data_IF_833834476227
#
_entry.id   IF_833834476227
#
_cell.length_a   1.000
_cell.length_b   1.000
_cell.length_c   1.000
_cell.angle_alpha   90.00
_cell.angle_beta   90.00
_cell.angle_gamma   90.00
#
_symmetry.space_group_name_H-M   'P 1'
#
loop_
_entity.id
_entity.type
_entity.pdbx_description
1 polymer ?
#
# COMPACT_ATOMS: atom_id res chain seq x y z
N UNK A 1 -12.31 27.76 20.67
CA UNK A 1 -13.61 27.10 20.97
C UNK A 1 -13.36 25.71 20.72
N UNK A 2 -13.60 24.80 21.66
CA UNK A 2 -13.27 23.47 21.29
C UNK A 2 -13.75 22.95 19.89
N UNK A 3 -15.52 23.24 20.05
CA UNK A 3 -16.16 22.10 18.64
C UNK A 3 -16.77 21.27 19.80
N UNK A 4 -16.76 21.11 20.77
CA UNK A 4 -17.87 20.57 21.41
C UNK A 4 -19.01 21.13 22.39
N UNK A 5 -20.50 20.63 22.45
CA UNK A 5 -21.66 21.05 23.41
C UNK A 5 -20.91 21.75 24.38
N UNK A 6 -21.21 22.90 24.47
CA UNK A 6 -21.58 24.33 25.43
C UNK A 6 -20.05 25.13 25.23
N UNK A 7 -19.42 24.71 24.06
CA UNK A 7 -18.03 25.70 23.80
C UNK A 7 -17.80 25.28 22.18
N UNK A 8 -19.13 26.17 21.44
CA UNK A 8 -19.24 26.07 20.13
C UNK A 8 -18.75 27.38 19.58
N UNK A 9 -18.02 27.79 18.65
CA UNK A 9 -18.18 29.14 18.16
C UNK A 9 -19.63 29.58 17.17
N UNK A 10 -20.04 30.61 16.86
CA UNK A 10 -21.18 31.20 16.11
C UNK A 10 -21.20 30.37 14.90
N UNK A 11 -19.51 30.18 13.95
CA UNK A 11 -19.36 29.74 12.74
C UNK A 11 -19.55 28.10 13.10
N UNK A 12 -18.77 27.33 13.89
CA UNK A 12 -19.23 25.99 14.26
C UNK A 12 -20.96 25.58 14.97
N UNK A 13 -21.31 26.46 15.36
CA UNK A 13 -22.60 25.87 15.32
C UNK A 13 -23.36 26.11 13.90
N UNK A 14 -23.38 27.59 13.26
CA UNK A 14 -23.90 27.25 11.84
C UNK A 14 -23.25 25.85 11.11
N UNK A 15 -21.96 25.62 10.89
CA UNK A 15 -21.70 24.30 10.57
C UNK A 15 -22.57 23.19 11.14
N UNK A 16 -23.08 22.96 11.79
CA UNK A 16 -23.37 21.80 12.28
C UNK A 16 -24.84 21.91 12.34
N UNK A 17 -25.26 23.46 12.20
CA UNK A 17 -26.68 23.03 11.74
C UNK A 17 -27.08 22.88 10.32
N UNK A 18 -26.08 23.43 9.31
CA UNK A 18 -26.25 22.84 7.86
C UNK A 18 -25.87 21.66 7.80
N UNK A 19 -24.95 21.30 8.48
CA UNK A 19 -24.56 19.65 8.27
C UNK A 19 -25.93 18.80 9.11
N UNK A 20 -26.59 18.85 10.22
CA UNK A 20 -27.59 18.31 10.35
C UNK A 20 -28.74 18.52 9.08
N UNK A 21 -28.86 19.22 9.00
CA UNK A 21 -30.00 19.64 7.63
C UNK A 21 -28.83 18.71 6.25
N UNK A 22 -28.48 18.72 5.87
CA UNK A 22 -27.49 17.91 5.24
C UNK A 22 -27.59 15.96 5.11
N UNK A 23 -27.74 15.93 6.23
CA UNK A 23 -27.53 14.29 5.94
C UNK A 23 -29.20 14.06 6.58
N UNK A 24 -30.12 15.06 6.89
CA UNK A 24 -31.33 14.28 7.15
C UNK A 24 -31.98 13.38 7.01
N UNK A 25 -31.75 12.91 5.24
CA UNK A 25 -32.01 11.74 4.55
C UNK A 25 -31.47 10.65 5.22
N UNK A 26 -30.48 10.20 5.86
CA UNK A 26 -29.57 9.51 6.43
C UNK A 26 -29.65 9.65 8.07
N UNK A 27 -29.98 10.45 8.74
CA UNK A 27 -29.73 10.76 10.06
C UNK A 27 -30.46 9.87 11.05
N UNK A 28 -32.03 9.35 10.26
CA UNK A 28 -32.37 8.32 11.25
C UNK A 28 -31.60 6.82 11.31
N UNK A 29 -30.84 6.57 10.07
CA UNK A 29 -29.99 5.26 10.39
C UNK A 29 -28.73 5.53 10.62
N UNK A 30 -28.38 6.49 11.30
CA UNK A 30 -27.19 6.57 11.99
C UNK A 30 -27.49 6.02 13.94
N UNK A 31 -26.26 5.51 13.98
CA UNK A 31 -26.41 4.63 15.50
C UNK A 31 -26.76 6.50 16.84
N UNK A 32 -26.47 7.23 16.71
CA UNK A 32 -26.69 8.56 16.95
C UNK A 32 -26.83 9.45 16.63
N UNK A 33 -27.87 10.35 17.40
CA UNK A 33 -28.44 11.91 16.26
C UNK A 33 -27.98 12.52 17.30
N UNK A 34 -27.77 12.44 18.35
CA UNK A 34 -27.34 14.16 19.00
C UNK A 34 -25.98 14.58 18.68
N UNK A 35 -26.02 16.19 19.18
CA UNK A 35 -24.99 16.49 18.59
C UNK A 35 -23.30 16.39 18.81
N UNK A 36 -23.23 15.82 20.09
CA UNK A 36 -21.92 15.13 20.45
C UNK A 36 -21.09 13.86 19.47
N UNK A 37 -22.24 13.33 18.73
CA UNK A 37 -21.85 12.09 18.19
C UNK A 37 -21.61 12.97 16.18
N UNK A 38 -22.20 14.21 15.81
CA UNK A 38 -22.12 14.81 14.33
C UNK A 38 -21.03 15.62 14.42
N UNK A 39 -20.63 16.37 15.80
CA UNK A 39 -19.58 16.97 15.83
C UNK A 39 -18.15 16.23 16.18
N UNK A 40 -18.48 14.85 16.13
CA UNK A 40 -17.26 13.89 16.26
C UNK A 40 -16.77 13.89 15.01
N UNK A 41 -17.38 13.64 14.07
CA UNK A 41 -17.23 13.62 12.80
C UNK A 41 -16.35 14.81 12.22
N UNK A 42 -17.27 16.36 12.43
CA UNK A 42 -16.42 17.04 11.77
C UNK A 42 -15.04 17.40 12.32
N UNK A 43 -15.26 17.19 13.67
CA UNK A 43 -14.03 17.69 14.44
C UNK A 43 -12.97 16.91 14.19
N UNK A 44 -12.94 15.59 13.89
CA UNK A 44 -11.73 14.20 13.37
C UNK A 44 -11.36 14.89 12.31
N UNK A 45 -12.22 15.32 11.11
CA UNK A 45 -11.62 15.99 10.13
C UNK A 45 -10.96 17.22 9.96
N UNK A 46 -11.43 18.55 10.44
CA UNK A 46 -10.49 19.44 10.99
C UNK A 46 -9.04 19.22 11.47
N UNK A 47 -9.09 18.57 12.97
CA UNK A 47 -8.04 18.30 13.41
C UNK A 47 -6.92 17.32 12.56
N UNK A 48 -7.79 16.63 11.77
CA UNK A 48 -6.45 16.53 10.38
C UNK A 48 -6.05 17.03 9.05
N UNK A 49 -7.09 18.23 9.03
CA UNK A 49 -6.86 19.20 8.11
C UNK A 49 -5.37 20.35 8.75
N UNK A 50 -5.43 20.22 9.91
CA UNK A 50 -4.79 21.24 10.78
C UNK A 50 -3.63 20.54 10.93
N UNK A 51 -3.48 19.04 11.35
CA UNK A 51 -2.13 18.77 11.98
C UNK A 51 -1.53 18.57 10.36
N UNK A 52 -2.01 18.05 9.38
CA UNK A 52 -1.46 17.53 7.84
C UNK A 52 -0.91 19.19 7.40
N UNK A 53 -1.83 20.42 7.78
CA UNK A 53 -1.79 21.50 6.47
C UNK A 53 -2.40 21.35 5.57
N UNK A 54 -3.66 20.98 5.32
CA UNK A 54 -4.03 20.66 4.19
C UNK A 54 -4.31 21.48 3.76
N UNK A 55 -5.26 22.36 4.35
CA UNK A 55 -5.70 24.23 3.50
C UNK A 55 -4.14 24.58 2.45
N UNK A 56 -3.11 24.36 3.11
CA UNK A 56 -1.63 25.05 2.48
C UNK A 56 -0.94 24.22 1.80
N UNK A 57 -1.54 22.62 1.49
CA UNK A 57 -0.44 21.60 1.28
C UNK A 57 0.05 22.05 -0.26
N UNK A 58 -0.63 22.04 -0.99
CA UNK A 58 -0.45 22.46 -2.60
C UNK A 58 0.46 23.63 -3.18
N UNK A 59 0.36 24.64 -1.48
CA UNK A 59 1.69 26.27 -1.79
C UNK A 59 2.83 25.69 -1.14
N UNK A 60 2.56 25.10 -0.04
CA UNK A 60 3.96 24.90 1.29
C UNK A 60 4.90 23.88 1.07
N UNK A 61 4.32 23.12 0.80
CA UNK A 61 4.79 21.31 0.48
C UNK A 61 5.51 20.83 -0.89
N UNK A 62 6.67 20.34 -0.49
CA UNK A 62 7.28 19.49 -1.91
C UNK A 62 7.55 18.20 -1.68
N UNK A 63 7.40 17.00 -2.41
CA UNK A 63 7.85 15.90 -1.82
C UNK A 63 9.20 15.82 -1.73
N UNK A 64 9.22 14.93 -0.94
CA UNK A 64 11.01 14.87 -1.35
C UNK A 64 11.57 14.28 -2.73
N UNK A 65 12.30 14.86 -3.43
CA UNK A 65 13.00 14.37 -4.69
C UNK A 65 13.29 12.92 -5.05
N UNK A 66 13.48 12.33 -4.05
CA UNK A 66 12.87 10.65 -4.26
C UNK A 66 11.65 10.40 -4.76
N UNK A 67 10.56 10.69 -3.83
CA UNK A 67 9.20 10.19 -4.35
C UNK A 67 8.45 11.49 -5.55
N UNK A 68 9.15 12.50 -5.34
CA UNK A 68 8.92 12.85 -7.30
C UNK A 68 9.62 12.08 -8.38
N UNK A 69 10.73 11.30 -7.96
CA UNK A 69 11.27 10.69 -9.02
C UNK A 69 10.81 9.36 -8.95
N UNK A 70 10.42 8.54 -7.91
CA UNK A 70 10.36 7.06 -8.12
C UNK A 70 9.17 6.40 -7.31
N UNK A 71 8.47 7.48 -6.85
CA UNK A 71 7.09 7.19 -6.66
C UNK A 71 6.16 6.99 -7.75
N UNK A 72 5.44 5.88 -8.04
CA UNK A 72 4.88 5.42 -9.64
C UNK A 72 3.32 6.56 -9.54
N UNK A 73 2.99 6.84 -10.39
CA UNK A 73 1.72 7.52 -10.70
C UNK A 73 1.54 8.74 -10.92
N UNK A 74 -0.20 9.08 -11.22
CA UNK A 74 -0.21 10.03 -12.20
C UNK A 74 -1.53 10.96 -12.22
N UNK A 75 -2.21 12.08 -12.58
CA UNK A 75 -2.90 11.88 -13.22
C UNK A 75 -2.85 12.13 -14.82
N UNK A 76 -3.78 12.07 -15.27
CA UNK A 76 -3.35 11.70 -16.69
C UNK A 76 -5.52 11.26 -17.37
N UNK A 77 -5.99 12.65 -18.03
CA UNK A 77 -7.15 12.88 -18.40
C UNK A 77 -8.04 12.43 -17.88
N UNK A 78 -9.50 12.03 -18.74
CA UNK A 78 -10.81 12.53 -17.77
C UNK A 78 -11.38 11.31 -18.68
N UNK A 79 -12.31 10.60 -17.69
CA UNK A 79 -12.99 9.91 -18.11
C UNK A 79 -14.12 9.94 -19.15
N UNK A 80 -15.02 9.37 -19.72
CA UNK A 80 -16.14 10.28 -20.78
C UNK A 80 -17.44 11.48 -19.77
N UNK A 81 -17.58 11.34 -18.27
CA UNK A 81 -17.84 11.84 -17.69
C UNK A 81 -17.60 12.96 -17.24
N UNK A 82 -16.11 13.42 -17.62
CA UNK A 82 -15.84 14.28 -17.07
C UNK A 82 -14.45 13.92 -15.45
N UNK A 83 -14.41 13.11 -14.69
CA UNK A 83 -14.04 12.59 -13.90
C UNK A 83 -12.73 12.81 -13.98
N UNK A 84 -11.23 13.21 -13.26
CA UNK A 84 -10.59 13.31 -13.35
C UNK A 84 -9.82 11.66 -13.36
N UNK A 85 -8.83 11.15 -14.26
CA UNK A 85 -8.16 9.76 -14.57
C UNK A 85 -6.62 9.57 -13.55
N UNK A 86 -6.48 8.92 -12.46
CA UNK A 86 -5.10 8.63 -11.78
C UNK A 86 -4.73 7.60 -11.66
N UNK A 87 -3.22 7.55 -12.25
CA UNK A 87 -2.86 5.81 -12.87
C UNK A 87 -1.93 5.68 -11.46
N UNK A 88 -1.95 4.19 -10.68
CA UNK A 88 -1.39 4.29 -9.97
C UNK A 88 -0.64 2.78 -10.47
N UNK A 89 1.10 2.66 -10.87
CA UNK A 89 1.86 1.82 -11.46
C UNK A 89 2.29 0.85 -10.71
N UNK A 90 2.31 -0.25 -10.33
CA UNK A 90 2.93 -1.10 -9.35
C UNK A 90 3.97 -1.58 -9.12
N UNK A 91 4.14 -2.42 -11.03
CA UNK A 91 5.34 -3.50 -10.86
C UNK A 91 6.65 -2.55 -10.41
N UNK A 92 6.78 -1.51 -11.13
CA UNK A 92 8.20 -1.25 -11.40
C UNK A 92 8.38 -0.14 -9.96
N UNK A 93 7.68 -0.40 -8.52
CA UNK A 93 7.87 0.25 -7.16
C UNK A 93 8.84 -0.12 -6.89
N UNK A 94 9.59 0.13 -6.13
CA UNK A 94 10.58 -0.26 -5.29
C UNK A 94 10.60 0.33 -3.75
N UNK A 95 9.16 -0.68 -2.97
CA UNK A 95 9.04 0.12 -1.70
C UNK A 95 10.19 0.11 -0.75
N UNK A 96 11.47 -1.17 -1.04
CA UNK A 96 12.03 -1.06 0.14
C UNK A 96 12.75 0.40 -0.07
N UNK A 97 13.52 0.38 -1.36
CA UNK A 97 14.31 1.74 -1.25
C UNK A 97 13.40 3.17 -1.52
N UNK A 98 12.29 2.78 -1.34
CA UNK A 98 11.89 4.65 -0.96
C UNK A 98 11.55 4.34 0.45
N UNK A 99 11.45 3.55 1.01
CA UNK A 99 11.31 3.68 2.66
C UNK A 99 12.18 3.41 3.73
N UNK A 100 13.18 3.13 2.60
CA UNK A 100 14.95 3.66 3.25
C UNK A 100 15.37 5.41 2.75
N UNK A 101 14.39 5.66 1.86
CA UNK A 101 14.70 7.19 1.52
C UNK A 101 14.16 8.02 1.75
N UNK A 102 12.85 8.03 2.21
CA UNK A 102 11.91 8.96 2.38
C UNK A 102 10.49 8.37 3.57
N UNK A 103 10.19 9.41 4.47
CA UNK A 103 9.85 8.91 5.76
C UNK A 103 8.17 8.88 5.19
N UNK A 104 7.62 7.58 6.45
CA UNK A 104 5.78 7.51 6.19
C UNK A 104 4.89 8.73 5.42
N UNK A 105 5.43 9.36 6.99
CA UNK A 105 4.58 10.76 6.71
C UNK A 105 5.01 11.48 5.23
N UNK A 106 5.68 11.28 4.89
CA UNK A 106 6.25 12.07 3.63
C UNK A 106 5.28 11.54 2.20
N UNK A 107 5.68 10.24 1.89
CA UNK A 107 4.19 9.33 1.87
C UNK A 107 2.57 9.87 1.88
N UNK A 108 2.14 9.90 3.15
CA UNK A 108 1.06 10.61 3.20
C UNK A 108 0.79 11.58 3.02
N UNK A 109 1.69 12.50 2.98
CA UNK A 109 1.50 13.94 2.70
C UNK A 109 1.57 14.42 1.33
N UNK A 110 2.37 13.55 0.57
CA UNK A 110 1.92 13.19 -1.05
C UNK A 110 0.62 12.74 -1.28
N UNK A 111 0.38 11.61 -1.02
CA UNK A 111 -1.12 11.65 -1.05
C UNK A 111 -2.17 12.16 -0.87
N UNK A 112 -1.88 12.59 0.01
CA UNK A 112 -2.59 13.80 0.55
C UNK A 112 -3.22 15.46 -0.52
N UNK A 113 -1.13 15.41 -1.03
CA UNK A 113 -1.19 16.72 -1.85
C UNK A 113 -2.01 16.28 -3.12
N UNK A 114 -1.75 15.18 -3.26
CA UNK A 114 -2.37 14.84 -4.95
C UNK A 114 -3.68 14.63 -4.80
N UNK A 115 -4.49 14.29 -3.23
CA UNK A 115 -5.75 13.92 -3.25
C UNK A 115 -6.64 15.30 -3.45
N UNK A 116 -5.76 16.89 -2.91
CA UNK A 116 -6.37 17.99 -3.00
C UNK A 116 -6.15 19.05 -4.41
N UNK A 117 -5.03 18.13 -5.46
CA UNK A 117 -4.69 18.62 -6.25
C UNK A 117 -6.23 17.93 -7.24
N UNK A 118 -6.48 16.68 -7.14
CA UNK A 118 -7.50 16.51 -7.92
C UNK A 118 -8.91 16.72 -7.83
N UNK A 119 -9.05 16.66 -6.40
CA UNK A 119 -10.28 18.07 -5.64
C UNK A 119 -10.26 19.66 -6.51
N UNK A 120 -9.17 19.89 -6.82
CA UNK A 120 -9.10 21.08 -7.38
C UNK A 120 -9.31 20.81 -9.17
N UNK A 121 -9.26 19.70 -10.20
CA UNK A 121 -9.41 19.17 -10.67
C UNK A 121 -10.80 19.01 -11.49
N UNK A 122 -11.72 18.48 -10.22
CA UNK A 122 -12.89 18.31 -10.45
C UNK A 122 -13.78 19.75 -10.42
N UNK A 123 -13.15 20.26 -9.44
CA UNK A 123 -13.92 21.67 -9.63
C UNK A 123 -13.58 22.72 -10.89
N UNK A 124 -12.46 22.43 -11.42
CA UNK A 124 -12.53 23.29 -13.06
C UNK A 124 -13.20 22.07 -13.90
N UNK A 125 -13.08 21.15 -13.57
CA UNK A 125 -14.43 20.06 -14.78
C UNK A 125 -15.66 20.38 -14.59
N UNK A 126 -15.38 20.61 -12.92
CA UNK A 126 -16.85 21.07 -12.95
C UNK A 126 -17.94 22.26 -13.93
N UNK A 127 -16.75 23.72 -13.64
CA UNK A 127 -16.61 24.74 -14.19
C UNK A 127 -17.11 24.59 -15.55
N UNK A 128 -16.30 23.95 -16.50
CA UNK A 128 -16.15 23.54 -17.50
C UNK A 128 -17.54 23.29 -18.18
N UNK A 129 -17.95 22.23 -17.45
CA UNK A 129 -18.91 20.88 -18.13
C UNK A 129 -20.18 21.22 -17.47
N UNK A 130 -20.48 22.42 -16.79
CA UNK A 130 -21.23 22.76 -16.35
C UNK A 130 -22.22 21.82 -14.96
N UNK A 131 -21.65 20.85 -14.60
CA UNK A 131 -22.46 19.77 -14.06
C UNK A 131 -21.29 19.31 -12.69
N UNK A 132 -21.74 19.02 -11.81
CA UNK A 132 -20.78 18.71 -10.94
C UNK A 132 -19.95 17.54 -10.72
N UNK A 133 -18.86 18.09 -10.33
CA UNK A 133 -18.07 16.57 -10.44
C UNK A 133 -17.52 16.53 -9.49
N UNK A 134 -16.76 15.35 -8.46
CA UNK A 134 -16.70 15.60 -7.12
C UNK A 134 -15.92 14.12 -6.92
N UNK A 135 -15.51 13.05 -7.90
CA UNK A 135 -15.28 12.05 -7.62
C UNK A 135 -14.23 11.44 -9.14
N UNK A 136 -12.90 10.90 -8.81
CA UNK A 136 -12.66 10.06 -9.14
C UNK A 136 -12.34 8.70 -9.56
N UNK A 137 -11.85 8.43 -11.32
CA UNK A 137 -11.55 7.09 -11.53
C UNK A 137 -10.05 6.84 -11.34
N UNK A 138 -10.06 5.58 -10.80
CA UNK A 138 -8.19 5.31 -10.60
C UNK A 138 -8.09 3.86 -11.56
N UNK A 139 -6.74 4.18 -12.33
CA UNK A 139 -6.23 2.71 -12.57
C UNK A 139 -5.36 2.37 -12.16
N UNK A 140 -5.38 0.99 -11.74
CA UNK A 140 -4.39 0.23 -10.85
C UNK A 140 -3.89 -0.51 -11.40
N UNK A 141 -2.86 -0.32 -11.96
CA UNK A 141 -1.58 -1.22 -12.98
C UNK A 141 -1.36 -2.04 -12.06
N UNK A 142 -1.32 -3.76 -11.40
CA UNK A 142 -0.91 -4.49 -10.80
C UNK A 142 -0.18 -5.35 -12.08
N UNK A 143 0.55 -4.55 -13.33
CA UNK A 143 1.27 -5.56 -13.93
C UNK A 143 2.71 -5.61 -12.98
N UNK A 144 3.51 -6.56 -12.77
CA UNK A 144 4.70 -7.08 -12.07
C UNK A 144 4.38 -6.43 -10.42
N UNK A 145 2.87 -6.61 -10.39
CA UNK A 145 3.07 -6.85 -8.88
C UNK A 145 3.57 -7.92 -8.36
N UNK A 146 4.63 -8.39 -7.58
CA UNK A 146 5.00 -9.18 -6.97
C UNK A 146 5.58 -9.85 -5.56
N UNK A 147 6.63 -10.27 -5.21
CA UNK A 147 6.92 -10.54 -3.54
C UNK A 147 7.13 -8.95 -2.95
N UNK A 148 8.01 -8.49 -3.89
CA UNK A 148 8.25 -6.99 -3.61
C UNK A 148 7.60 -6.29 -2.75
N UNK A 149 6.17 -5.75 -3.34
CA UNK A 149 5.45 -5.30 -2.94
C UNK A 149 4.62 -5.81 -1.50
N UNK A 150 4.70 -6.74 -1.07
CA UNK A 150 3.67 -7.50 0.11
C UNK A 150 4.95 -7.62 1.16
N UNK A 151 6.14 -6.97 1.10
CA UNK A 151 7.03 -6.53 2.18
C UNK A 151 6.33 -5.66 3.02
N UNK A 152 6.30 -6.28 4.65
CA UNK A 152 5.29 -6.04 5.27
C UNK A 152 5.74 -4.07 5.61
N UNK A 153 6.56 -3.99 6.21
CA UNK A 153 6.81 -2.14 6.13
C UNK A 153 5.79 -1.60 5.09
N UNK A 154 6.34 -2.18 4.00
CA UNK A 154 5.33 -1.16 2.43
C UNK A 154 3.68 -2.00 2.78
N UNK A 155 3.41 -3.05 3.31
CA UNK A 155 2.19 -3.38 3.43
C UNK A 155 1.29 -2.11 4.64
N UNK A 156 2.49 -2.07 5.81
CA UNK A 156 1.65 -1.39 6.63
C UNK A 156 1.05 0.18 6.47
N UNK A 157 2.52 0.82 5.12
CA UNK A 157 2.88 2.18 5.13
C UNK A 157 1.39 2.39 4.09
N UNK A 158 0.93 1.51 3.02
CA UNK A 158 0.00 1.18 2.08
C UNK A 158 -1.29 1.60 2.95
N UNK A 159 -1.55 0.24 4.24
CA UNK A 159 -2.43 0.85 4.99
C UNK A 159 -2.97 1.27 5.99
N UNK A 160 -1.54 2.22 6.01
CA UNK A 160 -2.12 3.74 6.69
C UNK A 160 -2.50 4.71 5.70
N UNK A 161 -2.27 4.87 4.57
CA UNK A 161 -2.68 5.68 3.24
C UNK A 161 -4.06 5.38 3.09
N UNK A 162 -4.28 3.97 3.04
CA UNK A 162 -5.60 3.49 2.99
C UNK A 162 -7.05 4.01 3.82
N UNK A 163 -6.01 3.89 5.19
CA UNK A 163 -6.81 4.13 6.55
C UNK A 163 -7.01 5.68 6.73
N UNK A 164 -5.95 6.32 5.88
CA UNK A 164 -6.48 8.03 6.03
C UNK A 164 -7.36 8.47 4.88
N UNK A 165 -7.56 8.11 3.71
CA UNK A 165 -8.53 8.07 2.56
C UNK A 165 -10.09 7.42 3.04
N UNK A 166 -10.47 6.72 3.52
CA UNK A 166 -11.41 6.08 4.15
C UNK A 166 -11.89 7.46 5.16
N UNK A 167 -11.40 7.86 6.47
CA UNK A 167 -11.64 8.15 7.33
C UNK A 167 -11.71 9.84 6.97
N UNK A 168 -10.93 10.39 5.65
CA UNK A 168 -10.67 12.01 5.64
C UNK A 168 -11.46 12.62 4.32
N UNK A 169 -11.29 11.41 3.49
CA UNK A 169 -11.95 11.87 1.70
C UNK A 169 -13.31 10.66 1.42
N UNK A 170 -13.84 10.73 2.08
CA UNK A 170 -15.36 9.83 2.03
C UNK A 170 -15.57 10.37 0.29
N UNK A 171 -16.13 9.13 -0.20
CA UNK A 171 -17.04 9.28 -1.37
C UNK A 171 -16.30 10.42 -2.30
N UNK A 172 -15.26 10.57 -2.66
CA UNK A 172 -14.29 10.87 -3.26
C UNK A 172 -13.55 9.96 -4.50
N UNK A 173 -13.94 8.47 -4.73
CA UNK A 173 -14.03 7.52 -5.38
C UNK A 173 -14.80 7.00 -6.42
N UNK A 174 -14.89 7.03 -7.43
CA UNK A 174 -15.88 6.75 -8.10
C UNK A 174 -15.63 5.39 -9.08
N UNK A 175 -14.84 4.78 -9.01
CA UNK A 175 -14.31 3.33 -9.47
C UNK A 175 -12.74 2.92 -9.17
N UNK A 176 -12.19 1.68 -9.07
CA UNK A 176 -10.67 1.39 -9.04
C UNK A 176 -11.05 0.68 -10.45
N UNK A 177 -10.05 0.63 -11.31
CA UNK A 177 -9.80 -0.34 -12.23
C UNK A 177 -8.50 -1.17 -12.05
N UNK A 178 -8.61 -2.35 -11.77
CA UNK A 178 -7.39 -3.22 -11.69
C UNK A 178 -6.83 -3.95 -12.58
N UNK A 179 -5.81 -3.86 -13.55
CA UNK A 179 -5.34 -4.75 -14.60
C UNK A 179 -4.43 -5.96 -14.08
N UNK A 180 -4.63 -6.82 -15.02
CA UNK A 180 -3.39 -7.92 -14.47
C UNK A 180 -2.88 -8.53 -13.42
N UNK A 181 -4.07 -8.76 -12.63
CA UNK A 181 -3.86 -9.07 -11.14
C UNK A 181 -3.99 -10.56 -10.35
N UNK A 182 -2.42 -11.11 -11.45
CA UNK A 182 -1.79 -12.32 -11.31
C UNK A 182 -1.67 -12.81 -9.58
N UNK A 183 -1.18 -11.62 -8.83
CA UNK A 183 -0.78 -11.86 -7.53
C UNK A 183 -1.29 -10.89 -6.26
N UNK A 184 -2.87 -9.86 -7.02
CA UNK A 184 -3.59 -9.29 -6.18
C UNK A 184 -4.25 -10.04 -5.34
N UNK A 185 -5.01 -11.15 -5.42
CA UNK A 185 -5.70 -11.83 -4.09
C UNK A 185 -4.84 -11.93 -2.66
N UNK A 186 -3.64 -12.00 -3.11
CA UNK A 186 -2.94 -12.44 -2.12
C UNK A 186 -2.87 -10.60 -1.49
N UNK A 187 -2.30 -9.63 -2.08
CA UNK A 187 -2.29 -8.44 -1.59
C UNK A 187 -3.30 -8.15 -1.11
N UNK A 188 -4.67 -8.03 -1.92
CA UNK A 188 -5.69 -7.55 -1.83
C UNK A 188 -6.05 -8.03 -0.50
N UNK A 189 -6.09 -9.59 -0.02
CA UNK A 189 -6.46 -10.18 1.74
C UNK A 189 -5.71 -9.54 2.39
N UNK A 190 -4.55 -8.76 2.27
CA UNK A 190 -3.84 -8.12 3.21
C UNK A 190 -4.12 -6.71 3.22
N UNK A 191 -4.95 -5.86 1.97
CA UNK A 191 -4.83 -4.73 2.43
C UNK A 191 -6.78 -4.67 2.17
N UNK A 192 -7.13 -5.58 2.25
CA UNK A 192 -8.87 -5.63 2.13
C UNK A 192 -9.45 -4.87 3.78
N UNK A 193 -9.07 -5.03 4.80
CA UNK A 193 -9.14 -5.08 6.04
C UNK A 193 -9.10 -2.94 6.03
N UNK A 194 -8.43 -2.43 5.59
CA UNK A 194 -8.56 -1.17 5.53
C UNK A 194 -9.44 -0.25 4.74
N UNK A 195 -10.13 -0.78 3.72
CA UNK A 195 -10.93 -0.27 2.85
C UNK A 195 -12.30 -0.22 3.44
N UNK A 196 -13.48 0.30 3.13
CA UNK A 196 -14.74 0.13 3.86
C UNK A 196 -15.61 -0.69 2.55
N UNK A 197 -16.50 -0.78 2.73
CA UNK A 197 -17.51 -2.23 1.55
C UNK A 197 -17.75 -1.36 0.59
N UNK A 198 -18.08 0.39 0.80
CA UNK A 198 -18.34 1.05 -0.47
C UNK A 198 -17.43 1.23 -1.64
N UNK A 199 -15.98 1.14 -0.80
CA UNK A 199 -14.68 1.79 -1.80
C UNK A 199 -14.46 -0.08 -2.17
N UNK A 200 -14.51 -0.91 -1.48
CA UNK A 200 -14.68 -2.71 -2.17
C UNK A 200 -15.29 -3.15 -3.55
N UNK A 201 -16.56 -2.27 -3.24
CA UNK A 201 -17.84 -2.39 -4.20
C UNK A 201 -17.44 -1.95 -5.60
N UNK A 202 -16.59 -0.58 -5.84
CA UNK A 202 -15.83 -0.02 -6.76
C UNK A 202 -14.91 -0.22 -7.08
N UNK A 203 -14.59 -1.36 -6.65
CA UNK A 203 -12.87 -1.89 -7.17
C UNK A 203 -13.62 -3.14 -8.10
N UNK A 204 -13.32 -3.01 -9.65
CA UNK A 204 -13.43 -3.86 -10.92
C UNK A 204 -12.37 -4.21 -11.37
N UNK A 205 -12.04 -5.65 -11.15
CA UNK A 205 -11.39 -6.52 -11.64
C UNK A 205 -11.41 -6.80 -13.22
N UNK A 206 -9.83 -6.20 -14.66
CA UNK A 206 -10.43 -6.27 -15.38
C UNK A 206 -9.67 -7.81 -16.27
N UNK A 207 -10.74 -8.11 -17.23
CA UNK A 207 -10.23 -9.14 -17.87
C UNK A 207 -9.92 -8.87 -19.08
N UNK A 208 -10.74 -7.97 -20.23
CA UNK A 208 -10.40 -7.47 -21.24
C UNK A 208 -10.17 -5.89 -21.02
N UNK A 209 -8.94 -5.57 -20.58
CA UNK A 209 -8.97 -4.38 -19.51
C UNK A 209 -8.95 -3.23 -20.60
N UNK A 210 -7.95 -3.40 -21.78
CA UNK A 210 -8.15 -2.35 -22.99
C UNK A 210 -9.46 -2.07 -22.82
N UNK A 211 -10.40 -2.73 -23.78
CA UNK A 211 -11.30 -3.03 -24.03
C UNK A 211 -12.49 -1.67 -22.79
N UNK A 212 -12.55 -2.31 -21.67
CA UNK A 212 -13.46 -2.08 -20.99
C UNK A 212 -12.79 -0.35 -20.40
N UNK A 213 -11.64 0.05 -20.56
CA UNK A 213 -10.86 1.37 -20.47
C UNK A 213 -11.74 2.20 -21.40
N UNK A 214 -11.20 1.73 -22.96
CA UNK A 214 -11.84 2.50 -23.78
C UNK A 214 -13.38 2.53 -23.67
N UNK A 215 -14.34 1.68 -23.15
CA UNK A 215 -15.93 1.90 -22.56
C UNK A 215 -16.01 2.88 -21.71
N UNK A 216 -14.87 3.42 -20.95
CA UNK A 216 -15.45 4.45 -19.93
C UNK A 216 -14.49 5.61 -19.91
N UNK A 217 -13.46 5.98 -21.04
CA UNK A 217 -12.51 7.03 -21.15
C UNK A 217 -12.26 7.46 -22.81
N UNK A 218 -12.37 8.23 -23.27
CA UNK A 218 -12.61 8.77 -24.29
C UNK A 218 -10.76 7.71 -25.22
N UNK A 219 -10.48 7.24 -26.40
CA UNK A 219 -9.55 7.35 -26.66
C UNK A 219 -8.12 8.53 -26.47
N UNK A 220 -8.92 9.59 -26.39
CA UNK A 220 -7.39 11.03 -27.13
C UNK A 220 -7.45 11.29 -25.44
N UNK A 221 -8.41 10.47 -24.50
CA UNK A 221 -7.92 11.16 -23.18
C UNK A 221 -6.99 9.75 -22.27
N UNK A 222 -6.92 8.51 -23.07
CA UNK A 222 -6.25 7.53 -22.61
C UNK A 222 -4.80 7.29 -23.25
N UNK A 223 -4.06 7.05 -22.50
CA UNK A 223 -2.59 6.92 -23.00
C UNK A 223 -2.53 5.70 -23.43
N UNK A 224 -1.71 5.74 -25.10
CA UNK A 224 -1.22 4.68 -26.10
C UNK A 224 -1.28 3.28 -25.34
N UNK A 225 -0.57 3.17 -24.28
CA UNK A 225 0.07 1.97 -23.75
C UNK A 225 -1.31 1.26 -22.73
N UNK A 226 -2.25 2.21 -22.24
CA UNK A 226 -3.29 1.94 -21.51
C UNK A 226 -4.43 1.33 -23.11
N UNK A 227 -4.27 1.50 -24.57
CA UNK A 227 -5.27 1.09 -25.06
C UNK A 227 -5.83 2.52 -25.93
N UNK A 228 -5.08 3.58 -25.50
CA UNK A 228 -6.12 4.73 -26.51
C UNK A 228 -4.92 5.25 -27.18
N UNK A 229 -5.03 6.50 -27.54
CA UNK A 229 -4.07 7.21 -28.30
C UNK A 229 -3.37 8.40 -28.12
N UNK A 230 -3.68 8.83 -26.67
CA UNK A 230 -3.02 9.54 -25.89
C UNK A 230 -1.38 9.53 -25.78
N UNK A 231 -0.92 10.52 -26.50
CA UNK A 231 0.54 10.58 -26.32
C UNK A 231 1.42 12.06 -25.57
N UNK A 232 2.50 11.68 -25.53
CA UNK A 232 3.44 13.11 -24.81
C UNK A 232 3.38 13.83 -25.94
N UNK A 233 4.19 15.13 -25.85
CA UNK A 233 3.77 16.03 -26.94
C UNK A 233 5.55 15.00 -28.14
N UNK A 234 6.36 14.15 -27.78
CA UNK A 234 7.62 13.62 -28.17
C UNK A 234 6.96 12.46 -28.96
N UNK A 235 5.73 12.23 -28.59
CA UNK A 235 4.93 10.86 -29.01
C UNK A 235 5.58 9.63 -28.03
N UNK A 236 5.74 9.87 -27.30
CA UNK A 236 5.97 8.81 -26.28
C UNK A 236 4.36 8.02 -25.76
N UNK A 237 4.55 6.83 -25.91
CA UNK A 237 3.62 6.46 -25.81
C UNK A 237 2.60 5.90 -24.17
N UNK A 238 3.35 6.57 -23.35
CA UNK A 238 3.53 6.16 -21.80
C UNK A 238 2.66 7.53 -21.26
N UNK A 239 3.08 8.35 -21.79
CA UNK A 239 2.72 9.57 -21.39
C UNK A 239 3.26 10.21 -19.98
N UNK A 240 4.49 9.86 -20.17
CA UNK A 240 6.01 9.83 -19.01
C UNK A 240 6.11 11.45 -18.32
N UNK A 241 5.17 12.57 -19.01
CA UNK A 241 4.98 13.99 -18.56
C UNK A 241 3.93 13.74 -17.34
N UNK A 242 3.17 12.83 -17.49
CA UNK A 242 2.22 13.09 -16.69
C UNK A 242 1.80 11.46 -15.85
N UNK A 243 2.44 10.64 -16.28
CA UNK A 243 2.41 9.41 -15.17
C UNK A 243 3.67 8.90 -15.27
N UNK A 244 4.55 9.13 -13.79
CA UNK A 244 5.65 8.31 -13.10
C UNK A 244 5.50 6.93 -12.91
N UNK A 245 6.34 6.28 -14.31
CA UNK A 245 6.83 4.58 -14.10
C UNK A 245 7.26 4.22 -13.08
N UNK A 246 7.67 4.58 -11.91
CA UNK A 246 8.62 4.38 -10.95
C UNK A 246 10.12 4.13 -11.31
N UNK A 247 10.30 3.17 -10.50
CA UNK A 247 12.02 2.80 -10.95
C UNK A 247 12.62 2.16 -9.45
N UNK A 248 13.91 1.26 -9.51
CA UNK A 248 14.22 1.32 -8.67
C UNK A 248 15.31 2.81 -7.92
N UNK A 249 15.06 2.47 -6.74
CA UNK A 249 15.96 3.84 -5.89
C UNK A 249 17.21 3.61 -5.74
N UNK A 250 17.93 4.94 -6.34
CA UNK A 250 19.36 4.95 -6.29
C UNK A 250 19.65 4.85 -4.74
N UNK A 251 21.09 3.98 -4.47
CA UNK A 251 21.28 3.95 -2.91
C UNK A 251 22.09 4.71 -2.65
N UNK A 252 22.14 6.31 -3.08
CA UNK A 252 22.42 7.23 -2.64
C UNK A 252 21.37 8.34 -1.98
N UNK A 253 20.45 7.84 -2.44
CA UNK A 253 18.80 8.36 -2.03
C UNK A 253 18.84 8.26 -0.32
N UNK A 254 19.08 6.64 -0.09
CA UNK A 254 19.14 6.22 1.49
C UNK A 254 19.97 7.08 2.50
N UNK A 255 18.83 7.10 3.47
CA UNK A 255 19.18 8.23 4.64
C UNK A 255 18.58 7.34 5.95
N UNK A 256 18.85 5.92 5.88
CA UNK A 256 18.84 4.93 7.06
C UNK A 256 19.12 3.95 6.37
N UNK A 257 19.74 2.89 7.68
CA UNK A 257 20.82 1.48 7.13
C UNK A 257 19.55 0.29 7.34
N UNK A 258 18.50 0.61 8.24
CA UNK A 258 17.37 -0.62 8.11
C UNK A 258 15.84 0.14 8.74
N UNK A 259 15.01 -0.58 8.19
CA UNK A 259 13.37 -0.27 8.69
C UNK A 259 13.66 -0.48 10.19
N UNK A 260 13.52 -0.26 11.39
CA UNK A 260 12.77 -0.75 12.79
C UNK A 260 11.73 -1.42 12.23
N UNK A 261 12.29 -3.02 12.64
CA UNK A 261 10.85 -3.78 12.41
C UNK A 261 10.98 -4.55 14.31
N UNK A 262 9.66 -4.48 14.67
CA UNK A 262 9.57 -5.27 15.84
C UNK A 262 9.13 -6.36 15.07
N UNK A 263 10.61 -7.50 16.00
CA UNK A 263 10.07 -9.19 15.97
C UNK A 263 9.51 -9.53 17.15
N UNK A 264 8.46 -10.74 16.61
CA UNK A 264 7.95 -11.02 17.92
C UNK A 264 8.15 -12.20 18.37
N UNK A 265 9.06 -13.20 17.46
CA UNK A 265 9.75 -14.60 17.92
C UNK A 265 11.64 -14.00 18.47
N UNK A 266 12.09 -14.61 19.07
CA UNK A 266 13.33 -15.20 18.60
C UNK A 266 13.84 -16.35 19.18
N UNK A 267 15.10 -16.43 18.67
CA UNK A 267 15.60 -18.66 18.76
C UNK A 267 17.16 -17.75 19.03
N UNK A 268 17.59 -18.56 20.32
CA UNK A 268 19.30 -18.69 20.26
C UNK A 268 19.52 -20.36 19.83
N UNK A 269 20.61 -20.48 18.44
CA UNK A 269 20.79 -21.44 18.05
C UNK A 269 22.48 -21.69 18.19
N UNK A 270 22.71 -23.21 18.79
CA UNK A 270 24.13 -23.23 19.28
C UNK A 270 24.86 -23.40 18.39
N UNK A 271 26.03 -23.21 18.70
CA UNK A 271 27.12 -23.52 17.67
C UNK A 271 27.19 -24.56 17.04
N UNK A 272 27.67 -24.43 15.55
CA UNK A 272 27.35 -25.85 14.73
C UNK A 272 26.19 -26.41 15.00
N UNK A 273 25.09 -26.01 14.75
CA UNK A 273 23.93 -26.17 15.14
C UNK A 273 22.72 -25.51 14.10
N UNK A 274 21.75 -26.73 13.67
CA UNK A 274 20.53 -26.01 12.78
C UNK A 274 18.92 -25.96 13.72
N UNK A 275 18.81 -24.74 13.64
CA UNK A 275 17.05 -25.14 14.24
C UNK A 275 15.91 -25.13 12.98
N UNK A 276 15.05 -25.72 12.66
CA UNK A 276 13.94 -26.04 11.63
C UNK A 276 12.87 -25.31 12.73
N UNK A 277 12.25 -24.37 11.71
CA UNK A 277 10.86 -24.04 12.43
C UNK A 277 9.80 -24.38 11.24
N UNK A 278 8.93 -25.48 11.76
CA UNK A 278 8.05 -25.78 11.08
C UNK A 278 6.69 -25.11 10.85
N UNK A 279 5.91 -25.26 9.42
CA UNK A 279 4.60 -24.87 9.34
C UNK A 279 4.05 -25.02 8.67
N UNK A 280 2.75 -25.49 9.51
CA UNK A 280 1.55 -26.40 8.34
C UNK A 280 0.90 -25.32 7.99
N UNK A 281 1.50 -24.59 6.69
CA UNK A 281 0.81 -23.49 5.74
C UNK A 281 -0.51 -24.35 4.88
N UNK A 282 -1.71 -24.07 4.97
CA UNK A 282 -2.61 -24.12 3.87
C UNK A 282 -2.26 -24.45 2.45
N UNK A 283 -2.88 -25.13 1.76
CA UNK A 283 -2.90 -25.28 0.12
C UNK A 283 -3.34 -24.01 -0.43
N UNK A 284 -2.53 -23.43 -1.46
CA UNK A 284 -2.57 -21.93 -2.03
C UNK A 284 -2.47 -20.45 -0.87
N UNK A 285 -1.84 -20.80 0.12
CA UNK A 285 -1.17 -20.03 1.48
C UNK A 285 -0.16 -19.44 0.86
N UNK A 286 0.25 -17.94 0.94
CA UNK A 286 1.70 -17.61 1.05
C UNK A 286 2.40 -17.21 2.72
N UNK A 287 3.73 -17.82 2.19
CA UNK A 287 4.28 -17.74 4.16
C UNK A 287 5.13 -16.44 3.86
N UNK A 288 5.08 -15.50 4.65
CA UNK A 288 6.10 -14.41 4.79
C UNK A 288 7.01 -14.62 5.95
N UNK A 289 8.19 -13.99 5.96
CA UNK A 289 9.07 -14.18 6.92
C UNK A 289 10.18 -13.03 6.77
N UNK A 290 10.48 -12.65 8.00
CA UNK A 290 11.48 -11.86 7.96
C UNK A 290 12.66 -12.10 9.64
N UNK A 291 13.91 -11.83 9.38
CA UNK A 291 14.26 -12.25 10.15
C UNK A 291 16.10 -10.93 10.78
N UNK A 292 16.44 -11.35 11.96
CA UNK A 292 17.90 -10.98 11.79
C UNK A 292 18.43 -11.41 13.18
N UNK A 293 19.73 -11.50 12.54
CA UNK A 293 20.93 -12.04 13.58
C UNK A 293 21.78 -11.33 14.41
N UNK A 294 22.12 -11.92 15.50
CA UNK A 294 23.19 -10.75 16.29
C UNK A 294 24.56 -10.97 15.79
N UNK A 295 25.26 -9.92 16.02
CA UNK A 295 26.77 -10.16 15.52
C UNK A 295 27.36 -11.04 14.33
N UNK A 296 26.59 -12.20 13.93
CA UNK A 296 27.38 -12.42 12.55
C UNK A 296 26.14 -13.48 11.31
N UNK A 297 26.54 -13.20 10.40
CA UNK A 297 25.95 -13.81 9.46
C UNK A 297 25.14 -15.45 10.29
N UNK A 298 24.37 -15.27 9.30
CA UNK A 298 23.42 -16.95 9.58
C UNK A 298 23.23 -17.24 8.34
N UNK A 299 22.96 -18.97 8.12
CA UNK A 299 22.67 -19.33 7.06
C UNK A 299 21.17 -19.59 7.20
N UNK A 300 20.37 -19.73 5.91
CA UNK A 300 19.07 -19.05 5.79
C UNK A 300 17.99 -20.14 4.52
N UNK A 301 17.57 -21.22 4.95
CA UNK A 301 16.97 -21.83 3.74
C UNK A 301 15.24 -22.24 3.83
N UNK A 302 14.76 -22.78 2.76
CA UNK A 302 13.09 -23.14 2.73
C UNK A 302 12.85 -24.38 2.29
N UNK A 303 12.55 -25.14 2.46
CA UNK A 303 12.86 -26.95 2.51
C UNK A 303 11.18 -27.30 2.49
N UNK A 304 10.49 -28.54 2.36
CA UNK A 304 9.10 -28.58 2.23
C UNK A 304 9.32 -30.48 2.33
N UNK A 305 8.35 -30.59 3.40
CA UNK A 305 8.60 -31.72 4.17
C UNK A 305 7.98 -32.81 2.66
N UNK A 306 8.73 -34.25 2.90
CA UNK A 306 8.21 -35.20 1.79
C UNK A 306 7.26 -36.31 2.64
N UNK A 307 7.15 -36.31 4.24
CA UNK A 307 6.54 -37.35 4.44
C UNK A 307 5.94 -36.66 5.54
N UNK A 308 4.12 -37.13 6.02
CA UNK A 308 3.30 -36.44 6.88
C UNK A 308 3.71 -36.84 8.30
N UNK A 309 3.83 -36.28 9.14
CA UNK A 309 3.52 -36.80 10.80
C UNK A 309 5.12 -37.22 11.47
N UNK A 310 6.58 -36.72 10.82
CA UNK A 310 7.35 -36.53 11.71
C UNK A 310 8.74 -35.93 11.58
N UNK A 311 8.87 -34.80 12.12
CA UNK A 311 10.64 -34.46 11.70
C UNK A 311 11.78 -34.94 10.94
N UNK A 312 11.42 -34.63 10.18
CA UNK A 312 12.01 -34.99 8.74
C UNK A 312 13.95 -34.78 8.90
N UNK A 313 15.08 -35.26 8.55
CA UNK A 313 16.09 -34.77 8.51
C UNK A 313 16.25 -34.01 6.88
N UNK A 314 16.76 -32.44 7.26
CA UNK A 314 16.95 -31.26 5.83
C UNK A 314 16.86 -32.24 4.62
N UNK A 315 18.07 -33.18 4.92
CA UNK A 315 18.81 -34.15 3.68
C UNK A 315 17.43 -35.21 2.87
N UNK A 316 16.34 -35.03 3.26
CA UNK A 316 15.46 -35.66 3.10
C UNK A 316 14.24 -34.85 2.44
N UNK A 317 14.86 -33.40 2.85
CA UNK A 317 13.65 -32.57 2.51
C UNK A 317 13.68 -32.28 1.21
N UNK A 318 12.48 -31.55 0.48
CA UNK A 318 12.73 -31.30 -0.69
C UNK A 318 13.30 -29.70 -0.57
N UNK A 319 14.37 -29.21 -1.42
CA UNK A 319 14.67 -27.86 -1.15
C UNK A 319 14.18 -26.65 -2.17
N UNK A 320 13.05 -25.80 -1.59
CA UNK A 320 12.22 -24.79 -2.21
C UNK A 320 13.69 -23.38 -2.28
N UNK A 321 13.93 -22.77 -1.47
CA UNK A 321 14.84 -21.81 -1.28
C UNK A 321 16.34 -22.79 -0.60
N UNK A 322 17.63 -22.34 -1.57
CA UNK A 322 18.93 -23.03 -0.77
C UNK A 322 19.17 -22.51 -0.08
N UNK A 323 19.88 -22.77 1.06
CA UNK A 323 20.48 -22.49 2.24
C UNK A 323 21.49 -21.61 1.98
N UNK A 324 21.13 -20.43 2.09
CA UNK A 324 22.59 -19.07 1.57
C UNK A 324 22.80 -18.92 3.02
N UNK A 325 24.54 -18.27 3.09
CA UNK A 325 24.80 -17.09 3.87
C UNK A 325 24.04 -15.92 4.23
N UNK A 326 23.40 -15.32 5.27
CA UNK A 326 22.97 -13.88 5.11
C UNK A 326 23.63 -13.12 6.06
N UNK A 327 23.86 -11.89 5.71
CA UNK A 327 25.09 -11.11 6.79
C UNK A 327 23.69 -9.75 7.44
N UNK A 328 22.20 -10.95 8.41
CA UNK A 328 21.10 -10.64 8.68
C UNK A 328 21.43 -9.62 9.84
N UNK A 329 22.58 -9.34 10.32
CA UNK A 329 22.95 -8.57 11.45
C UNK A 329 23.44 -6.91 11.17
N UNK A 330 23.12 -7.22 9.87
CA UNK A 330 23.83 -5.84 9.43
C UNK A 330 22.13 -5.06 8.48
N UNK A 331 21.93 -5.81 7.87
CA UNK A 331 20.40 -5.44 7.15
C UNK A 331 19.07 -6.85 7.76
N UNK A 332 17.97 -6.81 7.76
CA UNK A 332 17.60 -7.40 8.28
C UNK A 332 16.79 -8.33 6.95
N UNK A 333 16.75 -9.23 6.63
CA UNK A 333 16.00 -10.56 5.81
C UNK A 333 15.01 -10.39 5.75
N UNK A 334 14.31 -10.72 4.75
CA UNK A 334 13.01 -10.59 4.61
C UNK A 334 12.64 -11.14 3.25
N UNK A 335 11.29 -12.33 2.84
CA UNK A 335 11.28 -12.72 1.49
C UNK A 335 9.84 -13.65 1.97
N UNK A 336 9.23 -13.77 0.87
CA UNK A 336 8.06 -14.59 0.89
C UNK A 336 8.17 -15.99 -0.08
N UNK A 337 7.46 -16.82 0.37
CA UNK A 337 6.82 -18.00 -0.84
C UNK A 337 5.04 -18.16 -0.74
N UNK A 338 4.94 -18.27 -2.57
CA UNK A 338 3.67 -19.13 -1.96
C UNK A 338 3.61 -20.61 -2.31
N UNK A 339 3.09 -21.10 -1.48
CA UNK A 339 2.62 -22.77 -1.19
C UNK A 339 1.88 -22.97 -1.75
N UNK A 340 1.80 -23.56 -2.94
CA UNK A 340 1.14 -24.83 -3.57
C UNK A 340 0.34 -25.79 -2.56
N UNK A 341 1.05 -26.45 -2.24
CA UNK A 341 0.95 -27.47 -0.62
C UNK A 341 1.11 -27.22 0.05
N UNK A 342 1.22 -28.26 1.41
CA UNK A 342 1.18 -28.21 3.34
C UNK A 342 2.98 -28.39 3.25
N UNK A 343 3.27 -28.06 4.35
CA UNK A 343 4.67 -28.72 4.83
C UNK A 343 5.96 -27.96 4.74
N UNK A 344 6.02 -26.47 4.75
CA UNK A 344 6.88 -25.53 4.81
C UNK A 344 7.81 -25.88 5.95
N UNK A 345 9.09 -26.08 5.61
CA UNK A 345 9.94 -25.96 6.95
C UNK A 345 11.18 -24.38 6.84
N UNK A 346 11.34 -23.70 7.67
CA UNK A 346 12.30 -22.84 7.68
C UNK A 346 13.08 -23.09 8.33
N UNK A 347 14.53 -23.19 7.84
CA UNK A 347 15.76 -23.41 8.47
C UNK A 347 16.87 -22.46 8.85
N UNK A 348 17.12 -22.19 9.93
CA UNK A 348 18.11 -21.21 10.51
C UNK A 348 19.58 -21.59 10.59
N UNK A 349 20.65 -21.90 9.92
CA UNK A 349 22.19 -22.64 10.43
C UNK A 349 23.23 -21.83 10.58
N UNK A 350 23.62 -21.89 11.99
CA UNK A 350 24.76 -21.10 12.76
C UNK A 350 26.11 -22.27 12.19
N UNK A 351 26.16 -23.05 11.16
CA UNK A 351 27.46 -23.65 11.36
C UNK A 351 28.31 -23.08 11.32
N UNK A 352 28.17 -21.59 10.41
CA UNK A 352 29.38 -20.72 10.22
C UNK A 352 30.48 -20.32 11.35
N UNK A 353 29.57 -19.91 12.51
CA UNK A 353 29.90 -19.39 13.47
C UNK A 353 31.16 -20.60 14.78
N UNK A 354 32.22 -19.42 14.98
CA UNK A 354 33.43 -20.33 15.17
C UNK A 354 33.24 -20.28 17.01
N UNK A 355 32.80 -19.73 17.42
CA UNK A 355 33.08 -19.52 19.19
C UNK A 355 31.68 -19.41 19.71
N UNK A 356 30.66 -18.35 18.69
CA UNK A 356 29.41 -18.20 20.05
C UNK A 356 27.66 -18.68 19.43
N UNK A 357 26.92 -18.74 20.07
CA UNK A 357 25.52 -18.94 19.84
C UNK A 357 25.43 -17.75 19.10
N UNK A 358 23.90 -17.97 18.71
CA UNK A 358 23.36 -16.70 17.81
C UNK A 358 21.82 -16.90 17.70
N UNK A 359 21.58 -15.54 18.47
CA UNK A 359 20.18 -14.89 18.79
C UNK A 359 19.76 -14.60 17.41
N UNK A 360 18.68 -15.13 16.86
CA UNK A 360 17.66 -14.79 15.46
C UNK A 360 16.77 -14.62 16.03
N UNK A 361 16.10 -13.28 15.54
CA UNK A 361 15.22 -12.42 16.02
C UNK A 361 14.03 -12.80 14.69
N UNK A 362 12.87 -13.10 14.47
CA UNK A 362 12.13 -13.17 13.70
C UNK A 362 10.58 -13.49 13.76
N UNK A 363 9.71 -13.14 12.50
CA UNK A 363 8.31 -12.97 12.33
C UNK A 363 8.30 -14.02 11.00
N UNK A 364 7.57 -14.59 11.05
CA UNK A 364 6.81 -15.69 9.68
C UNK A 364 5.27 -15.19 10.09
N UNK A 365 4.33 -15.06 9.04
CA UNK A 365 2.54 -15.15 8.80
C UNK A 365 2.24 -15.84 7.99
N UNK A 366 1.82 -16.81 8.25
CA UNK A 366 1.04 -16.99 7.08
C UNK A 366 -0.47 -16.59 6.77
N UNK A 367 -0.39 -16.17 5.29
CA UNK A 367 -1.44 -15.55 4.51
C UNK A 367 -2.13 -16.26 3.58
N UNK A 368 -3.58 -16.32 4.19
CA UNK A 368 -4.29 -17.33 3.26
C UNK A 368 -4.52 -16.87 1.68
#
# INVERSE_FOLDING_TARGET
>A
MSGRIGDLSPKQAEILAEFRERIQDILPSLPAQHDHYLLRWLRQHVVFREQMKVDTILSDWKPPEVIEKYVSGGMCGYDREGSPVWYDVIGPLDPKGLLMSATKQDFLKTKIQNTEMLRQECQKQSEKLGKYIESITLIYDCEGLGLKHIWKPAIETYGEILTMFEDNYPEGLKRVFLIKPKMFPVAYNLIKHFLCEETRRKIIVLGNWQEVLRDHIDPDQLPVVYGGTLTDPDGDPHCRTMINFGGTVPKSYYVQDSVKVQYNKSVTISRGSVIQLEYDVPAASSLLWQFASDGADIGFGVYKRTKEGSQQKIAEMQQVLPSERYNAHLVPEDSCLTCPEPGVVLCFDNSYSILQSKKVRYKVEVIP
#
